data_IF_626590943633
#
_entry.id   IF_626590943633
#
_cell.length_a   1.000
_cell.length_b   1.000
_cell.length_c   1.000
_cell.angle_alpha   90.00
_cell.angle_beta   90.00
_cell.angle_gamma   90.00
#
_symmetry.space_group_name_H-M   'P 1'
#
loop_
_entity.id
_entity.type
_entity.pdbx_description
1 polymer ?
#
# COMPACT_ATOMS: atom_id res chain seq x y z
N UNK A 1 5.26 -31.35 8.33
CA UNK A 1 4.37 -30.61 7.46
C UNK A 1 3.39 -29.30 7.90
N UNK A 2 3.15 -29.89 9.00
CA UNK A 2 2.08 -28.32 9.89
C UNK A 2 2.73 -27.28 9.27
N UNK A 3 3.95 -26.79 9.48
CA UNK A 3 4.72 -25.35 10.18
C UNK A 3 4.91 -25.08 8.46
N UNK A 4 4.55 -25.72 7.52
CA UNK A 4 4.84 -24.82 6.11
C UNK A 4 3.17 -24.34 5.40
N UNK A 5 2.26 -25.30 6.47
CA UNK A 5 1.14 -24.47 5.63
C UNK A 5 0.75 -23.33 6.75
N UNK A 6 1.08 -23.39 8.27
CA UNK A 6 0.86 -22.12 8.27
C UNK A 6 1.88 -20.77 8.32
N UNK A 7 2.80 -20.88 7.11
CA UNK A 7 3.58 -19.83 7.17
C UNK A 7 2.75 -19.61 5.43
N UNK A 8 2.63 -20.14 5.22
CA UNK A 8 2.05 -20.34 3.98
C UNK A 8 0.48 -19.12 4.10
N UNK A 9 -0.04 -19.41 4.99
CA UNK A 9 -1.35 -18.63 5.43
C UNK A 9 -1.42 -17.31 5.81
N UNK A 10 -0.02 -17.52 6.94
CA UNK A 10 0.40 -16.15 7.64
C UNK A 10 1.12 -14.87 6.36
N UNK A 11 1.76 -15.46 5.26
CA UNK A 11 2.15 -14.29 4.00
C UNK A 11 0.99 -14.30 3.16
N UNK A 12 0.16 -14.81 3.09
CA UNK A 12 -1.22 -14.71 2.52
C UNK A 12 -1.99 -13.66 3.02
N UNK A 13 -2.22 -13.31 4.29
CA UNK A 13 -2.84 -12.60 5.14
C UNK A 13 -2.31 -11.87 5.42
N UNK A 14 -0.88 -11.06 5.46
CA UNK A 14 -0.61 -10.06 5.70
C UNK A 14 0.25 -8.95 5.01
N UNK A 15 -0.44 -9.07 3.60
CA UNK A 15 -0.31 -7.93 2.40
C UNK A 15 -0.54 -6.54 3.32
N UNK A 16 0.01 -5.79 2.95
CA UNK A 16 0.30 -4.58 4.05
C UNK A 16 -0.51 -3.36 3.41
N UNK A 17 -1.13 -3.76 1.49
CA UNK A 17 -1.67 -3.36 0.28
C UNK A 17 -3.12 -4.18 0.82
N UNK A 18 -3.29 -5.25 1.35
CA UNK A 18 -4.53 -5.54 1.56
C UNK A 18 -5.03 -4.67 3.24
N UNK A 19 -4.28 -5.11 4.03
CA UNK A 19 -4.19 -4.24 5.05
C UNK A 19 -4.90 -2.78 4.99
N UNK A 20 -4.24 -2.04 4.16
CA UNK A 20 -4.45 -0.35 3.82
C UNK A 20 -5.73 -0.70 3.30
N UNK A 21 -6.25 -1.26 2.10
CA UNK A 21 -7.49 -1.61 1.53
C UNK A 21 -8.90 -1.77 2.96
N UNK A 22 -8.40 -2.86 3.62
CA UNK A 22 -9.19 -2.87 4.75
C UNK A 22 -9.65 -1.78 5.76
N UNK A 23 -8.53 -1.18 5.82
CA UNK A 23 -8.54 0.30 6.78
C UNK A 23 -9.20 1.36 5.96
N UNK A 24 -8.75 1.82 5.24
CA UNK A 24 -8.73 3.15 4.46
C UNK A 24 -10.38 2.77 3.41
N UNK A 25 -10.50 1.85 2.76
CA UNK A 25 -11.77 2.02 2.10
C UNK A 25 -12.60 0.87 2.62
N UNK A 26 -12.36 -0.12 3.82
CA UNK A 26 -13.60 -0.78 4.05
C UNK A 26 -14.26 -0.05 5.74
N UNK A 27 -12.95 0.08 6.48
CA UNK A 27 -13.11 0.48 7.52
C UNK A 27 -13.49 2.11 8.15
N UNK A 28 -12.78 3.03 7.45
CA UNK A 28 -12.88 4.52 7.14
C UNK A 28 -13.65 4.60 6.02
N UNK A 29 -13.70 4.42 5.06
CA UNK A 29 -14.78 4.45 4.16
C UNK A 29 -16.24 4.31 4.06
N UNK A 30 -16.29 2.66 4.43
CA UNK A 30 -17.87 1.95 3.91
C UNK A 30 -18.40 2.36 5.58
N UNK A 31 -17.75 1.77 6.55
CA UNK A 31 -18.10 0.95 7.43
C UNK A 31 -18.58 1.86 8.43
N UNK A 32 -17.53 3.31 8.47
CA UNK A 32 -17.66 4.70 9.35
C UNK A 32 -18.91 5.57 8.74
N UNK A 33 -19.27 5.61 7.55
CA UNK A 33 -19.87 6.58 6.70
C UNK A 33 -21.64 5.89 7.08
N UNK A 34 -21.67 4.52 6.85
CA UNK A 34 -22.99 3.79 6.82
C UNK A 34 -23.54 4.51 7.75
N UNK A 35 -24.63 4.66 7.64
CA UNK A 35 -25.90 4.90 8.92
C UNK A 35 -27.03 3.45 9.42
N UNK A 36 -26.99 2.70 8.23
CA UNK A 36 -27.43 1.16 8.50
C UNK A 36 -26.79 0.20 8.73
N UNK A 37 -25.22 0.41 8.82
CA UNK A 37 -24.45 -0.91 9.63
C UNK A 37 -23.95 -0.16 11.26
N UNK A 38 -24.97 0.73 11.59
CA UNK A 38 -24.79 0.95 12.76
C UNK A 38 -24.87 -0.91 14.22
N UNK A 39 -25.36 -1.39 13.19
CA UNK A 39 -25.88 -3.27 13.89
C UNK A 39 -24.41 -3.76 13.47
N UNK A 40 -23.24 -3.61 12.65
CA UNK A 40 -22.22 -3.92 12.55
C UNK A 40 -21.28 -3.78 13.18
N UNK A 41 -21.10 -2.28 13.65
CA UNK A 41 -19.87 -1.90 14.31
C UNK A 41 -18.66 -1.60 13.72
N UNK A 42 -18.52 -0.31 13.89
CA UNK A 42 -17.19 -0.19 12.88
C UNK A 42 -15.96 -0.80 13.06
N UNK A 43 -15.88 -1.39 14.02
CA UNK A 43 -14.74 -2.25 14.59
C UNK A 43 -14.98 -3.63 14.51
N UNK A 44 -15.96 -4.21 13.82
CA UNK A 44 -16.53 -5.69 13.95
C UNK A 44 -15.81 -6.21 12.92
N UNK A 45 -15.63 -7.75 12.98
CA UNK A 45 -14.86 -8.37 12.71
C UNK A 45 -15.56 -8.59 11.17
N UNK A 46 -16.99 -8.28 11.03
CA UNK A 46 -17.71 -8.48 9.21
C UNK A 46 -17.65 -7.35 8.55
N UNK A 47 -16.63 -6.19 9.44
CA UNK A 47 -17.00 -5.44 8.78
C UNK A 47 -15.53 -5.37 7.64
N UNK A 48 -14.40 -6.01 8.36
CA UNK A 48 -12.85 -6.77 8.19
C UNK A 48 -13.00 -7.52 6.98
N UNK A 49 -14.03 -8.28 7.10
CA UNK A 49 -14.31 -9.97 6.52
C UNK A 49 -14.33 -9.72 4.88
N UNK A 50 -13.57 -9.69 4.55
CA UNK A 50 -13.68 -10.14 2.67
C UNK A 50 -14.43 -11.26 2.17
N UNK A 51 -15.27 -10.83 1.07
CA UNK A 51 -16.14 -11.81 0.53
C UNK A 51 -15.78 -13.25 0.45
N UNK A 52 -16.06 -13.95 0.12
CA UNK A 52 -15.51 -15.65 -0.01
C UNK A 52 -16.61 -16.09 -1.09
N UNK A 53 -17.20 -15.45 -1.79
CA UNK A 53 -18.35 -16.39 -2.90
C UNK A 53 -17.54 -15.95 -3.81
N UNK A 54 -15.96 -15.67 -4.38
CA UNK A 54 -15.20 -15.90 -5.32
C UNK A 54 -15.26 -14.77 -5.92
N UNK A 55 -15.94 -13.97 -6.21
CA UNK A 55 -15.49 -11.85 -6.26
C UNK A 55 -14.40 -11.45 -6.21
N UNK A 56 -14.00 -12.07 -4.96
CA UNK A 56 -12.84 -11.43 -4.60
C UNK A 56 -11.52 -12.71 -4.72
N UNK A 57 -10.50 -12.31 -5.22
CA UNK A 57 -9.45 -13.37 -5.45
C UNK A 57 -8.10 -12.64 -4.85
N UNK A 58 -7.73 -13.09 -3.85
CA UNK A 58 -6.02 -13.21 -3.61
C UNK A 58 -5.15 -13.42 -4.33
N UNK A 59 -4.47 -12.41 -5.05
CA UNK A 59 -3.38 -12.90 -6.18
C UNK A 59 -1.96 -13.07 -5.33
N UNK A 60 -2.18 -12.95 -3.95
CA UNK A 60 -0.59 -12.65 -2.87
C UNK A 60 -0.20 -11.31 -2.86
N UNK A 61 1.34 -11.48 -2.98
CA UNK A 61 1.91 -10.12 -2.32
C UNK A 61 2.86 -10.51 -4.18
N UNK A 62 2.22 -10.71 -4.84
CA UNK A 62 2.72 -10.39 -7.05
C UNK A 62 1.89 -9.73 -7.29
N UNK A 63 2.12 -8.53 -7.45
CA UNK A 63 1.71 -7.18 -8.25
C UNK A 63 1.48 -7.51 -9.73
N UNK A 64 2.75 -7.93 -10.18
CA UNK A 64 2.79 -8.42 -11.38
C UNK A 64 2.20 -9.00 -12.17
N UNK A 65 1.29 -10.14 -11.27
CA UNK A 65 0.56 -11.10 -11.27
C UNK A 65 -0.91 -10.46 -11.53
N UNK A 66 -1.16 -9.10 -10.55
CA UNK A 66 -2.26 -8.85 -10.63
C UNK A 66 -2.50 -7.95 -11.88
N UNK A 67 -1.10 -7.34 -12.66
CA UNK A 67 -1.43 -6.65 -14.05
C UNK A 67 -1.85 -7.17 -14.95
N UNK A 68 -1.65 -8.74 -14.90
CA UNK A 68 -1.45 -9.87 -16.07
C UNK A 68 -3.05 -10.43 -15.79
N UNK A 69 -3.46 -10.24 -15.16
CA UNK A 69 -4.63 -10.58 -14.58
C UNK A 69 -5.91 -9.45 -15.23
N UNK A 70 -5.25 -8.61 -14.72
CA UNK A 70 -6.16 -7.22 -15.65
C UNK A 70 -5.88 -6.90 -16.70
N UNK A 71 -5.35 -7.25 -17.41
CA UNK A 71 -4.81 -7.27 -18.99
C UNK A 71 -6.04 -8.41 -19.47
N UNK A 72 -5.80 -9.30 -19.16
CA UNK A 72 -6.94 -10.55 -19.53
C UNK A 72 -8.14 -10.43 -18.95
N UNK A 73 -9.08 -9.33 -18.64
CA UNK A 73 -10.36 -9.73 -17.94
C UNK A 73 -10.07 -7.90 -17.76
N UNK A 74 -10.83 -7.31 -18.31
CA UNK A 74 -10.77 -5.77 -18.58
C UNK A 74 -12.05 -5.12 -17.38
N UNK A 75 -12.94 -6.13 -17.25
CA UNK A 75 -14.31 -6.12 -16.16
C UNK A 75 -13.74 -6.22 -14.67
N UNK A 76 -12.77 -6.31 -14.36
CA UNK A 76 -11.64 -6.71 -12.73
C UNK A 76 -11.62 -5.30 -12.71
N UNK A 77 -11.16 -5.05 -11.12
CA UNK A 77 -10.69 -4.40 -10.71
C UNK A 77 -9.27 -5.03 -10.00
N UNK A 78 -7.84 -4.08 -9.72
CA UNK A 78 -6.96 -4.71 -8.96
C UNK A 78 -6.86 -3.98 -7.95
N UNK A 79 -5.99 -4.30 -6.64
CA UNK A 79 -5.63 -3.58 -5.66
C UNK A 79 -3.99 -3.46 -5.62
N UNK A 80 -3.06 -2.73 -5.92
CA UNK A 80 -1.82 -2.70 -5.78
C UNK A 80 -1.12 -1.29 -5.64
N UNK A 81 -0.03 -1.28 -5.37
CA UNK A 81 1.06 -0.05 -5.30
C UNK A 81 0.58 0.77 -6.42
N UNK A 82 1.00 1.48 -6.28
CA UNK A 82 1.36 2.79 -7.59
C UNK A 82 2.44 2.51 -8.54
N UNK A 83 3.54 2.85 -8.09
CA UNK A 83 4.46 2.20 -8.51
C UNK A 83 4.62 0.75 -9.75
N UNK A 84 3.20 0.58 -9.53
CA UNK A 84 2.82 -0.80 -11.01
C UNK A 84 1.98 0.01 -11.61
N UNK A 85 1.18 0.59 -11.43
CA UNK A 85 0.19 1.14 -12.09
C UNK A 85 1.16 2.18 -12.98
N UNK A 86 2.03 2.92 -12.53
CA UNK A 86 2.52 3.73 -13.04
C UNK A 86 3.88 3.56 -14.32
N UNK A 87 3.72 1.85 -14.08
CA UNK A 87 5.16 1.31 -15.16
C UNK A 87 3.77 0.61 -16.33
N UNK A 88 2.63 0.78 -15.68
CA UNK A 88 1.84 0.07 -16.63
C UNK A 88 0.31 0.86 -17.19
N UNK A 89 1.03 2.32 -17.22
CA UNK A 89 -0.64 2.91 -17.72
C UNK A 89 -0.40 3.04 -19.48
N UNK A 90 0.30 2.15 -19.80
CA UNK A 90 -0.07 2.16 -21.46
C UNK A 90 -0.98 1.16 -21.14
N UNK A 91 -1.82 0.34 -20.37
CA UNK A 91 -2.16 -0.85 -20.45
C UNK A 91 -3.32 -0.99 -19.58
N UNK A 92 -3.56 0.02 -18.37
CA UNK A 92 -4.03 -0.06 -17.32
C UNK A 92 -4.60 1.72 -17.08
N UNK A 93 -5.90 1.52 -16.50
CA UNK A 93 -5.71 2.82 -15.84
C UNK A 93 -6.49 3.22 -14.14
N UNK A 94 -5.72 3.95 -14.04
CA UNK A 94 -5.96 4.31 -12.06
C UNK A 94 -7.46 4.36 -12.18
N UNK A 95 -8.33 3.98 -10.89
CA UNK A 95 -9.78 4.49 -10.42
C UNK A 95 -9.65 6.09 -9.74
N UNK A 96 -10.17 6.86 -9.79
CA UNK A 96 -10.43 7.87 -9.58
C UNK A 96 -11.03 7.80 -8.67
N UNK A 97 -10.73 8.25 -7.59
CA UNK A 97 -11.05 8.26 -6.01
C UNK A 97 -11.56 10.01 -5.53
N UNK A 98 -12.66 10.42 -4.86
CA UNK A 98 -12.98 11.24 -4.01
C UNK A 98 -12.92 12.07 -5.24
N UNK A 99 -13.36 11.97 -6.54
CA UNK A 99 -12.84 13.09 -8.09
C UNK A 99 -11.40 13.28 -8.15
N UNK A 100 -10.14 12.72 -7.23
CA UNK A 100 -8.69 12.84 -8.18
C UNK A 100 -8.12 11.59 -8.52
N UNK A 101 -7.72 11.36 -9.59
CA UNK A 101 -7.19 10.77 -10.19
C UNK A 101 -5.63 10.12 -9.39
N UNK A 102 -5.10 8.54 -9.84
CA UNK A 102 -3.96 8.17 -8.83
C UNK A 102 -2.91 8.87 -9.91
N UNK A 103 -2.77 10.16 -9.58
CA UNK A 103 -1.12 11.00 -9.86
C UNK A 103 -0.38 11.18 -9.18
N UNK A 104 1.19 10.90 -9.17
CA UNK A 104 2.16 11.60 -8.54
C UNK A 104 1.94 12.99 -7.17
N UNK A 105 1.20 13.85 -8.09
CA UNK A 105 1.30 15.13 -7.62
C UNK A 105 -0.01 15.04 -6.59
N UNK A 106 -1.24 14.04 -6.99
CA UNK A 106 -2.22 13.53 -6.01
C UNK A 106 -1.95 13.20 -4.98
N UNK A 107 -0.80 12.28 -5.34
CA UNK A 107 -0.53 11.50 -4.01
C UNK A 107 0.82 12.23 -3.20
N UNK A 108 1.02 12.84 -3.47
CA UNK A 108 2.01 13.45 -2.56
C UNK A 108 1.32 15.01 -1.85
N UNK A 109 0.53 15.00 -2.16
CA UNK A 109 -0.36 16.18 -1.80
C UNK A 109 -1.43 15.90 -0.76
N UNK A 110 -1.50 14.35 -0.86
CA UNK A 110 -2.16 13.94 -0.03
C UNK A 110 -4.00 13.50 -0.64
N UNK A 111 -4.20 14.47 -1.85
CA UNK A 111 -5.53 14.58 -2.18
C UNK A 111 -6.00 13.22 -2.63
N UNK A 112 -5.54 12.02 -3.55
CA UNK A 112 -5.74 11.28 -3.25
C UNK A 112 -6.17 10.56 -2.04
N UNK A 113 -7.12 10.41 -1.37
CA UNK A 113 -7.55 9.86 -0.02
C UNK A 113 -7.44 8.56 0.08
N UNK A 114 -6.90 7.37 -0.55
CA UNK A 114 -6.40 6.11 -0.38
C UNK A 114 -4.98 6.10 0.14
N UNK A 115 -4.02 7.07 -0.52
CA UNK A 115 -2.83 7.16 -0.15
C UNK A 115 -2.24 6.79 1.13
N UNK A 116 -1.65 6.10 1.56
CA UNK A 116 -0.42 6.22 2.65
C UNK A 116 1.22 6.35 2.74
N UNK A 117 1.66 6.68 3.84
CA UNK A 117 3.03 6.89 3.57
C UNK A 117 3.57 5.17 4.13
N UNK A 118 4.69 4.79 3.50
CA UNK A 118 5.48 3.56 3.84
C UNK A 118 6.57 4.19 4.81
N UNK A 119 6.71 3.49 5.95
CA UNK A 119 8.02 3.65 6.95
C UNK A 119 8.46 2.21 7.01
N UNK A 120 10.40 2.74 7.27
CA UNK A 120 10.76 1.88 7.96
C UNK A 120 11.29 1.97 9.30
N UNK A 121 11.80 0.85 10.18
CA UNK A 121 12.16 1.40 11.54
C UNK A 121 13.43 0.89 11.89
N UNK A 122 13.99 1.80 12.42
CA UNK A 122 15.70 1.59 13.10
C UNK A 122 15.84 1.53 14.40
N UNK A 123 16.44 0.07 15.28
CA UNK A 123 16.21 0.10 16.56
C UNK A 123 17.54 0.98 16.79
N UNK A 124 16.89 1.76 17.54
CA UNK A 124 17.87 3.04 17.89
C UNK A 124 19.03 1.97 18.70
N UNK A 125 19.10 1.61 19.48
CA UNK A 125 19.82 0.97 20.14
C UNK A 125 20.97 0.31 19.80
N UNK A 126 20.69 0.16 17.95
CA UNK A 126 20.92 -0.85 16.78
C UNK A 126 22.50 0.35 16.48
N UNK A 127 21.84 1.66 16.44
CA UNK A 127 22.75 2.40 15.61
C UNK A 127 24.44 2.69 16.09
N UNK A 128 24.20 2.29 17.38
CA UNK A 128 26.06 2.60 17.68
C UNK A 128 26.57 0.97 18.33
N UNK A 129 26.03 0.02 17.80
CA UNK A 129 26.21 -1.29 18.58
C UNK A 129 26.57 -2.34 17.76
N UNK A 130 25.64 -1.97 16.14
CA UNK A 130 25.75 -2.92 14.88
C UNK A 130 26.31 -2.06 13.85
N UNK A 131 28.00 -2.37 13.52
CA UNK A 131 28.35 -1.61 12.39
C UNK A 131 27.95 -1.58 11.23
N UNK A 132 27.47 -0.44 10.25
CA UNK A 132 27.06 -0.34 9.09
C UNK A 132 25.40 -0.40 9.10
N UNK A 133 25.15 -0.36 10.41
CA UNK A 133 23.68 0.35 10.09
C UNK A 133 23.04 1.79 10.47
N UNK A 134 24.08 2.61 11.00
CA UNK A 134 23.68 3.65 10.74
C UNK A 134 24.27 4.69 9.36
N UNK A 135 25.30 4.42 9.02
CA UNK A 135 25.71 3.86 7.27
C UNK A 135 24.78 4.00 6.28
N UNK A 136 24.39 2.40 6.79
CA UNK A 136 23.30 2.35 5.64
C UNK A 136 21.85 3.25 5.80
N UNK A 137 21.46 3.47 7.15
CA UNK A 137 20.15 4.28 6.64
C UNK A 137 20.68 6.04 6.61
N UNK A 138 21.83 6.57 6.24
CA UNK A 138 22.75 7.83 6.23
C UNK A 138 22.93 7.78 4.75
N UNK A 139 22.86 6.90 3.91
CA UNK A 139 22.91 6.33 2.61
C UNK A 139 21.62 6.49 2.26
N UNK A 140 20.47 5.75 2.37
CA UNK A 140 19.11 5.45 2.50
C UNK A 140 18.70 6.99 1.89
N UNK A 141 18.96 7.86 3.16
CA UNK A 141 18.25 8.80 3.21
C UNK A 141 18.61 10.15 2.16
N UNK A 142 19.94 9.95 1.17
CA UNK A 142 20.26 10.45 0.57
C UNK A 142 19.31 10.24 -0.75
N UNK A 143 18.66 8.66 -0.93
CA UNK A 143 18.11 8.16 -1.97
C UNK A 143 16.69 8.30 -1.65
N UNK A 144 15.95 8.86 -1.57
CA UNK A 144 14.36 9.35 -1.24
C UNK A 144 13.71 10.26 -1.26
N UNK A 145 14.48 11.12 -2.02
CA UNK A 145 14.26 12.61 -2.72
C UNK A 145 13.98 12.71 -3.85
N UNK A 146 13.09 13.57 -4.87
CA UNK A 146 12.55 13.63 -5.95
C UNK A 146 13.53 12.96 -6.94
N UNK A 147 14.86 13.62 -6.99
CA UNK A 147 16.00 13.06 -8.09
C UNK A 147 16.55 11.94 -7.42
N UNK A 148 15.93 11.28 -6.65
CA UNK A 148 16.33 10.03 -6.17
C UNK A 148 16.42 8.61 -6.25
N UNK A 149 16.82 7.24 -6.86
CA UNK A 149 16.65 6.39 -7.21
C UNK A 149 15.10 5.64 -7.08
N UNK A 150 14.99 6.00 -5.68
CA UNK A 150 13.52 5.39 -4.94
C UNK A 150 11.94 5.96 -6.04
N UNK A 151 12.44 7.71 -6.08
CA UNK A 151 12.02 7.83 -7.32
C UNK A 151 11.40 7.39 -8.60
N UNK A 152 12.68 7.09 -8.70
CA UNK A 152 12.69 6.30 -10.58
C UNK A 152 11.85 4.91 -9.89
N UNK A 153 12.24 4.34 -8.82
CA UNK A 153 11.96 2.51 -8.62
C UNK A 153 10.14 3.09 -8.95
N UNK A 154 9.54 3.88 -8.59
CA UNK A 154 8.10 4.34 -8.69
C UNK A 154 7.47 4.72 -6.94
N UNK A 155 8.63 4.84 -5.62
CA UNK A 155 7.93 5.58 -5.36
C UNK A 155 7.68 7.18 -4.90
N UNK A 156 6.68 7.56 -4.42
CA UNK A 156 6.51 8.75 -4.16
C UNK A 156 7.52 9.65 -2.93
N UNK A 157 8.15 10.54 -2.85
CA UNK A 157 8.79 11.24 -1.65
C UNK A 157 7.65 11.87 -1.30
N UNK A 158 8.25 12.18 0.19
CA UNK A 158 7.43 12.83 1.20
C UNK A 158 7.94 14.47 0.97
N UNK A 159 7.51 15.33 0.82
CA UNK A 159 8.05 17.27 0.77
C UNK A 159 9.15 17.14 1.51
N UNK A 160 9.61 18.09 0.74
CA UNK A 160 11.19 18.34 1.75
C UNK A 160 11.24 18.75 2.69
N UNK A 161 10.35 19.88 3.14
CA UNK A 161 10.02 20.18 5.14
C UNK A 161 9.61 18.91 5.41
N UNK A 162 8.82 17.85 5.08
CA UNK A 162 8.78 16.45 6.09
C UNK A 162 9.90 15.87 5.98
N UNK A 163 10.57 15.67 4.89
CA UNK A 163 11.80 15.11 5.15
C UNK A 163 13.13 15.58 5.81
N UNK A 164 13.37 16.74 5.72
CA UNK A 164 14.38 17.55 6.71
C UNK A 164 14.51 17.48 8.32
N UNK A 165 12.72 17.54 8.51
CA UNK A 165 12.10 16.86 10.08
C UNK A 165 12.42 15.31 10.36
N UNK A 166 12.78 14.64 9.60
CA UNK A 166 13.06 13.26 10.01
C UNK A 166 14.57 12.80 9.63
N UNK A 167 15.47 14.09 9.86
CA UNK A 167 16.62 13.39 9.62
C UNK A 167 17.67 14.19 10.77
#
# INVERSE_FOLDING_TARGET
HGHHRRQRQMCIRDSGTRASFVEMVKQKGYCKKSKEDKAIGYKSKKCRAMRTDGAYVEAGEQDNLIVKKLQADPNTFGIFGFSYLDQNMDVLQGAIIDGNEPSFENIADGKYSISRALYFYVKHSHLNMVPGVKEYVNEWTKHWGEDGILADAGMIPLPDAERDVMI
#
